data_IF_897193406396
#
_entry.id   IF_897193406396
#
_cell.length_a   1.000
_cell.length_b   1.000
_cell.length_c   1.000
_cell.angle_alpha   90.00
_cell.angle_beta   90.00
_cell.angle_gamma   90.00
#
_symmetry.space_group_name_H-M   'P 1'
#
loop_
_entity.id
_entity.type
_entity.pdbx_description
1 polymer ?
#
# COMPACT_ATOMS: atom_id res chain seq x y z
N UNK A 1 23.59 50.87 39.23
CA UNK A 1 24.82 49.85 37.94
C UNK A 1 23.90 49.63 36.89
N UNK A 2 24.40 50.38 35.94
CA UNK A 2 24.17 50.50 34.42
C UNK A 2 24.33 49.64 33.75
N UNK A 3 23.79 48.89 33.15
CA UNK A 3 23.42 47.76 31.91
C UNK A 3 24.23 47.98 30.88
N UNK A 4 25.38 48.33 30.64
CA UNK A 4 25.78 48.67 29.09
C UNK A 4 25.55 47.64 27.95
N UNK A 5 24.44 48.07 27.29
CA UNK A 5 24.03 47.22 26.26
C UNK A 5 25.70 46.92 25.11
N UNK A 6 25.87 45.52 24.75
CA UNK A 6 26.77 45.46 24.25
C UNK A 6 26.41 45.96 22.40
N UNK A 7 27.81 46.22 21.91
CA UNK A 7 27.15 46.95 20.72
C UNK A 7 26.79 45.81 19.87
N UNK A 8 25.91 45.74 19.10
CA UNK A 8 25.24 45.10 18.08
C UNK A 8 26.08 45.20 17.00
N UNK A 9 27.40 44.14 16.81
CA UNK A 9 28.26 43.91 15.71
C UNK A 9 27.41 43.52 14.63
N UNK A 10 26.91 44.76 13.87
CA UNK A 10 26.35 44.42 12.20
C UNK A 10 27.59 43.54 11.40
N UNK A 11 27.62 42.71 10.54
CA UNK A 11 28.30 42.09 9.47
C UNK A 11 29.16 43.27 8.63
N UNK A 12 30.02 43.06 8.56
CA UNK A 12 31.04 44.02 7.94
C UNK A 12 30.51 44.01 5.99
N UNK A 13 29.62 42.93 5.72
CA UNK A 13 29.29 42.87 4.87
C UNK A 13 27.92 42.72 4.63
N UNK A 14 27.07 42.91 3.17
CA UNK A 14 25.92 42.78 2.91
C UNK A 14 25.38 41.29 2.60
N UNK A 15 24.30 40.99 3.51
CA UNK A 15 23.91 39.62 2.37
C UNK A 15 24.02 39.55 1.08
N UNK A 16 24.29 38.78 0.27
CA UNK A 16 23.79 38.19 -1.05
C UNK A 16 22.61 38.05 -1.27
N UNK A 17 21.83 38.56 -1.85
CA UNK A 17 20.65 38.41 -2.24
C UNK A 17 20.37 38.35 -3.73
N UNK A 18 20.60 37.30 -4.58
CA UNK A 18 20.22 37.81 -5.84
C UNK A 18 19.31 36.37 -5.99
N UNK A 19 18.99 36.82 -7.72
CA UNK A 19 18.20 36.27 -8.43
C UNK A 19 19.03 35.81 -9.67
N UNK A 20 18.91 34.47 -10.13
CA UNK A 20 19.53 33.76 -10.72
C UNK A 20 19.10 32.95 -11.43
N UNK A 21 19.75 31.95 -12.71
CA UNK A 21 19.33 30.92 -13.25
C UNK A 21 20.39 30.03 -13.12
N UNK A 22 19.96 28.83 -12.96
CA UNK A 22 20.51 27.55 -12.67
C UNK A 22 21.73 27.28 -14.16
N UNK A 23 22.99 27.05 -14.18
CA UNK A 23 23.46 27.14 -15.59
C UNK A 23 24.34 25.29 -15.05
N UNK A 24 24.47 25.02 -14.06
CA UNK A 24 25.31 23.92 -13.87
C UNK A 24 24.67 23.22 -12.41
N UNK A 25 24.76 21.58 -12.27
CA UNK A 25 24.42 21.29 -11.33
C UNK A 25 25.22 20.03 -11.12
N UNK A 26 25.59 20.24 -9.65
CA UNK A 26 26.13 18.80 -9.51
C UNK A 26 26.04 18.06 -8.23
N UNK A 27 26.00 16.88 -7.43
CA UNK A 27 24.94 16.36 -6.61
C UNK A 27 24.81 16.97 -5.04
N UNK A 28 25.93 17.71 -4.81
CA UNK A 28 25.76 18.77 -3.70
C UNK A 28 25.86 20.37 -3.84
N UNK A 29 26.08 21.04 -5.28
CA UNK A 29 26.86 22.26 -5.41
C UNK A 29 26.00 22.49 -6.86
N UNK A 30 25.78 24.44 -6.99
CA UNK A 30 25.11 24.61 -8.33
C UNK A 30 25.88 26.01 -8.68
N UNK A 31 26.03 26.04 -10.19
CA UNK A 31 26.07 27.23 -10.65
C UNK A 31 25.27 27.89 -10.94
N UNK A 32 24.95 29.21 -10.39
CA UNK A 32 23.97 30.42 -10.47
C UNK A 32 24.62 31.34 -11.46
N UNK A 33 24.04 31.59 -12.43
CA UNK A 33 24.07 33.36 -13.08
C UNK A 33 23.60 34.17 -12.75
N UNK A 34 24.09 35.35 -11.95
CA UNK A 34 23.54 36.40 -11.72
C UNK A 34 23.86 37.53 -12.20
N UNK A 35 23.28 38.13 -12.82
CA UNK A 35 23.80 39.70 -13.31
C UNK A 35 25.01 39.35 -14.34
N UNK A 36 25.43 38.38 -15.19
CA UNK A 36 26.85 37.79 -15.85
C UNK A 36 27.73 37.52 -14.89
N UNK A 37 27.77 37.24 -13.94
CA UNK A 37 28.62 36.79 -12.73
C UNK A 37 27.88 35.27 -12.41
N UNK A 38 28.58 34.18 -12.26
CA UNK A 38 28.77 33.01 -11.90
C UNK A 38 28.52 32.99 -10.26
N UNK A 39 27.98 31.99 -10.00
CA UNK A 39 27.64 31.72 -8.02
C UNK A 39 28.41 30.64 -8.20
N UNK A 40 29.23 29.96 -7.27
CA UNK A 40 28.67 28.68 -6.59
C UNK A 40 28.31 28.54 -5.65
N UNK A 41 26.82 27.41 -5.46
CA UNK A 41 25.93 27.78 -4.17
C UNK A 41 25.73 26.04 -3.76
N UNK A 42 25.39 26.00 -2.43
CA UNK A 42 24.89 24.93 -2.14
C UNK A 42 23.31 24.57 -1.72
N UNK A 43 22.50 23.78 -1.90
CA UNK A 43 21.22 23.65 -1.46
C UNK A 43 20.92 23.61 -0.19
N UNK A 44 20.08 24.70 0.63
CA UNK A 44 19.88 24.71 1.87
C UNK A 44 18.72 24.03 2.05
N UNK A 45 19.03 23.55 2.98
CA UNK A 45 18.12 22.58 3.71
C UNK A 45 16.50 22.86 3.95
N UNK A 46 16.06 24.05 3.40
CA UNK A 46 14.98 24.41 3.43
C UNK A 46 14.10 24.28 1.67
N UNK A 47 15.55 24.14 0.71
CA UNK A 47 15.36 24.72 -0.77
C UNK A 47 14.62 22.75 -0.98
N UNK A 48 13.34 22.52 -0.55
CA UNK A 48 12.88 20.48 -0.88
C UNK A 48 12.76 20.83 -2.21
N UNK A 49 12.50 21.75 -2.86
CA UNK A 49 12.13 21.49 -4.55
C UNK A 49 13.71 21.04 -5.31
N UNK A 50 14.03 19.84 -6.10
CA UNK A 50 15.06 19.68 -6.67
C UNK A 50 15.26 20.77 -7.74
N UNK A 51 16.38 21.73 -7.51
CA UNK A 51 16.91 22.63 -8.63
C UNK A 51 17.06 22.08 -9.99
N UNK A 52 16.77 22.60 -11.16
CA UNK A 52 17.44 21.88 -12.12
C UNK A 52 18.18 22.86 -13.41
N UNK A 53 19.05 22.77 -14.10
CA UNK A 53 19.32 23.71 -15.24
C UNK A 53 18.25 24.31 -15.70
N UNK A 54 18.57 25.60 -16.04
CA UNK A 54 17.69 26.45 -16.32
C UNK A 54 16.41 27.05 -15.13
N UNK A 55 16.50 26.73 -14.21
CA UNK A 55 15.57 26.85 -13.32
C UNK A 55 15.53 28.24 -12.77
N UNK A 56 14.88 29.34 -12.50
CA UNK A 56 14.90 30.66 -12.20
C UNK A 56 15.12 30.52 -10.45
N UNK A 57 16.05 30.98 -9.82
CA UNK A 57 16.22 30.46 -8.47
C UNK A 57 16.78 31.78 -7.53
N UNK A 58 15.97 31.71 -6.08
CA UNK A 58 16.79 32.86 -5.37
C UNK A 58 18.16 32.28 -4.44
N UNK A 59 18.73 32.98 -4.33
CA UNK A 59 20.37 32.69 -3.84
C UNK A 59 20.65 33.35 -2.54
N UNK A 60 21.34 33.39 -1.83
CA UNK A 60 21.32 33.93 -0.53
C UNK A 60 22.40 33.01 0.30
N UNK A 61 23.80 34.51 0.81
CA UNK A 61 24.30 34.18 1.71
C UNK A 61 25.05 35.23 2.66
N UNK A 62 26.05 35.08 3.38
CA UNK A 62 26.40 36.58 4.55
C UNK A 62 27.60 36.75 3.47
N UNK A 63 28.58 35.84 2.43
CA UNK A 63 29.07 36.50 1.64
C UNK A 63 30.01 35.53 0.19
N UNK A 64 30.45 36.26 -0.53
CA UNK A 64 30.61 35.36 -2.11
C UNK A 64 30.99 33.74 -1.52
N UNK A 65 31.29 33.30 -0.54
CA UNK A 65 32.41 31.97 -0.72
C UNK A 65 30.77 30.86 0.41
N UNK A 66 30.35 31.77 0.97
CA UNK A 66 29.01 31.37 1.43
C UNK A 66 27.58 31.10 1.13
N UNK A 67 27.53 30.69 -0.12
CA UNK A 67 26.18 31.13 -0.94
C UNK A 67 25.29 29.97 -0.64
N UNK A 68 24.02 29.84 -0.71
CA UNK A 68 23.15 29.35 -0.83
C UNK A 68 21.85 29.18 -1.61
N UNK A 69 21.48 28.66 -2.25
CA UNK A 69 20.11 28.06 -3.07
C UNK A 69 19.12 27.84 -2.22
N UNK A 70 18.52 28.86 -1.94
CA UNK A 70 16.92 29.02 -0.90
C UNK A 70 15.90 28.41 -1.33
N UNK A 71 15.75 28.94 -2.65
CA UNK A 71 14.45 29.18 -3.60
C UNK A 71 14.27 28.51 -4.59
N UNK A 72 14.17 28.02 -5.68
CA UNK A 72 13.67 27.93 -6.79
C UNK A 72 12.52 28.64 -6.78
N UNK A 73 12.23 29.91 -7.78
CA UNK A 73 10.93 30.72 -8.29
C UNK A 73 10.36 29.99 -9.33
N UNK A 74 11.20 29.78 -10.35
CA UNK A 74 10.38 29.49 -11.60
C UNK A 74 11.36 28.16 -12.36
N UNK A 75 10.52 27.08 -12.37
CA UNK A 75 11.08 25.77 -13.15
C UNK A 75 11.26 25.91 -14.57
N UNK A 76 12.34 25.95 -15.32
CA UNK A 76 12.21 25.66 -16.51
C UNK A 76 11.39 24.59 -17.08
N UNK A 77 11.04 23.64 -16.53
CA UNK A 77 9.91 22.49 -16.63
C UNK A 77 8.79 22.79 -15.97
N UNK A 78 8.14 23.24 -16.47
CA UNK A 78 6.86 23.51 -15.07
C UNK A 78 5.50 22.26 -14.80
N UNK A 79 6.19 20.71 -15.74
CA UNK A 79 5.12 19.81 -16.01
C UNK A 79 5.40 18.54 -14.36
N UNK A 80 6.92 18.75 -14.28
CA UNK A 80 7.84 17.85 -13.39
C UNK A 80 8.46 18.30 -12.53
N UNK A 81 7.82 18.46 -11.42
CA UNK A 81 8.27 18.85 -9.91
C UNK A 81 8.31 18.22 -9.10
N UNK A 82 10.10 17.96 -8.33
CA UNK A 82 10.65 16.52 -7.81
C UNK A 82 10.68 17.08 -5.90
N UNK A 83 10.19 17.04 -5.47
CA UNK A 83 10.95 16.88 -3.78
C UNK A 83 11.87 15.56 -3.42
N UNK A 84 12.91 16.35 -3.05
CA UNK A 84 14.34 15.59 -2.66
C UNK A 84 14.70 15.65 -1.75
N UNK A 85 14.97 14.71 -0.52
CA UNK A 85 15.77 15.01 0.58
C UNK A 85 17.00 13.94 0.42
N UNK A 86 17.86 14.16 1.04
CA UNK A 86 18.86 12.97 1.43
C UNK A 86 18.61 12.76 2.87
N UNK A 87 18.41 11.48 2.60
CA UNK A 87 18.19 10.40 4.03
C UNK A 87 16.60 10.10 4.08
N UNK A 88 16.83 10.67 5.41
CA UNK A 88 15.55 10.22 6.17
C UNK A 88 14.00 11.55 5.84
N UNK A 89 12.91 11.39 5.45
CA UNK A 89 12.04 12.28 5.25
C UNK A 89 10.71 11.92 6.34
N UNK A 90 10.51 12.82 7.50
CA UNK A 90 9.35 12.66 8.06
C UNK A 90 8.08 13.84 8.28
N UNK A 91 6.52 13.27 8.28
CA UNK A 91 6.21 14.10 7.21
C UNK A 91 4.89 13.85 8.65
N UNK A 92 4.46 14.60 9.59
CA UNK A 92 4.04 15.00 10.87
C UNK A 92 3.02 16.20 10.88
N UNK A 93 1.87 16.37 11.06
CA UNK A 93 0.77 16.93 11.41
C UNK A 93 -0.45 16.79 12.39
N UNK A 94 -1.53 17.05 12.76
CA UNK A 94 -2.43 16.81 13.52
C UNK A 94 -3.41 16.06 12.17
N UNK A 95 -3.14 16.67 10.98
CA UNK A 95 -3.61 16.14 9.78
C UNK A 95 -2.94 16.39 8.63
N UNK A 96 -3.00 15.12 7.22
CA UNK A 96 -1.93 14.76 6.01
C UNK A 96 -3.35 14.68 5.32
N UNK A 97 -3.51 15.62 4.18
CA UNK A 97 -3.94 15.14 3.06
C UNK A 97 -2.73 15.20 1.66
N UNK A 98 -3.15 14.51 1.44
CA UNK A 98 -2.41 13.71 0.13
C UNK A 98 -3.46 13.48 -1.17
N UNK A 99 -3.44 14.37 -2.07
CA UNK A 99 -4.26 13.85 -3.21
C UNK A 99 -3.83 14.26 -4.71
N UNK A 100 -4.32 13.36 -5.59
CA UNK A 100 -4.02 13.59 -6.97
C UNK A 100 -5.23 13.97 -7.81
N UNK A 101 -5.57 14.70 -9.13
CA UNK A 101 -6.35 14.25 -9.78
C UNK A 101 -6.43 13.57 -10.96
N UNK A 102 -4.85 12.57 -11.05
CA UNK A 102 -4.38 11.59 -11.93
C UNK A 102 -4.36 10.57 -10.98
N UNK A 103 -2.89 10.12 -12.05
CA UNK A 103 -2.61 8.99 -10.96
C UNK A 103 -1.64 9.48 -9.97
N UNK A 104 -1.85 8.75 -8.87
CA UNK A 104 -1.00 8.50 -7.59
C UNK A 104 -0.37 7.26 -7.09
N UNK A 105 1.03 6.88 -6.86
CA UNK A 105 1.70 6.09 -6.90
C UNK A 105 2.35 6.45 -5.53
N UNK A 106 2.52 4.67 -4.91
CA UNK A 106 3.18 5.36 -3.56
C UNK A 106 4.32 3.73 -3.36
N UNK A 107 5.33 4.02 -3.56
CA UNK A 107 6.41 2.80 -3.51
C UNK A 107 7.18 3.11 -2.81
N UNK A 108 7.79 1.40 -2.05
CA UNK A 108 8.87 1.31 -1.31
C UNK A 108 9.46 0.31 -2.12
N UNK A 109 11.03 0.83 -1.53
CA UNK A 109 12.07 -0.19 -2.16
C UNK A 109 12.22 -1.45 -1.34
N UNK A 110 11.31 -1.88 -0.23
CA UNK A 110 12.05 -2.43 0.84
C UNK A 110 10.50 -3.03 1.52
N UNK A 111 9.60 -2.06 1.79
CA UNK A 111 8.43 -2.14 2.67
C UNK A 111 7.46 -0.92 2.73
N UNK A 112 6.24 -1.25 2.92
CA UNK A 112 5.39 -0.13 3.45
C UNK A 112 4.15 -1.04 4.57
N UNK A 113 5.22 0.08 5.81
CA UNK A 113 3.95 -0.41 6.68
C UNK A 113 2.40 0.94 6.77
N UNK A 114 1.24 0.29 7.08
CA UNK A 114 0.36 1.24 7.06
C UNK A 114 -0.45 0.63 8.42
N UNK A 115 -0.09 1.40 9.62
CA UNK A 115 -0.67 0.88 11.01
C UNK A 115 -1.16 2.40 11.13
N UNK A 116 -2.47 2.24 11.40
CA UNK A 116 -4.09 3.01 11.36
C UNK A 116 -4.84 2.12 12.33
N UNK A 117 -5.76 2.99 13.34
CA UNK A 117 -6.86 2.33 13.88
C UNK A 117 -8.01 2.21 12.83
N UNK A 118 -8.28 2.48 11.70
CA UNK A 118 -8.81 2.52 11.03
C UNK A 118 -8.38 2.54 9.41
N UNK A 119 -8.56 1.75 8.38
CA UNK A 119 -8.16 1.88 7.45
C UNK A 119 -9.34 1.97 5.88
N UNK A 120 -9.25 2.55 5.01
CA UNK A 120 -10.97 2.63 4.19
C UNK A 120 -10.56 2.72 2.61
N UNK A 121 -10.58 1.64 2.04
CA UNK A 121 -9.83 1.46 0.30
C UNK A 121 -11.68 1.12 -0.19
N UNK A 122 -11.58 2.16 -1.27
CA UNK A 122 -12.44 2.44 -1.99
C UNK A 122 -12.38 2.83 -3.69
N UNK A 123 -12.38 1.52 -4.54
CA UNK A 123 -12.52 1.88 -6.13
C UNK A 123 -13.15 0.90 -7.18
N UNK A 124 -13.25 1.44 -8.20
CA UNK A 124 -14.06 0.74 -8.95
C UNK A 124 -13.67 -0.72 -9.53
N UNK A 125 -12.19 -0.83 -9.61
CA UNK A 125 -11.02 -2.17 -9.97
C UNK A 125 -10.15 -2.13 -9.33
N UNK A 126 -9.88 -3.18 -8.22
CA UNK A 126 -8.52 -3.47 -7.08
C UNK A 126 -8.18 -4.76 -7.63
N UNK A 127 -6.59 -4.43 -7.64
CA UNK A 127 -6.22 -5.84 -8.05
C UNK A 127 -5.06 -5.92 -6.61
N UNK A 128 -4.67 -7.38 -6.27
CA UNK A 128 -3.92 -7.30 -5.59
C UNK A 128 -2.87 -8.65 -5.39
N UNK A 129 -1.68 -8.21 -5.59
CA UNK A 129 -0.55 -9.94 -6.24
C UNK A 129 0.06 -9.88 -4.76
N UNK A 130 -0.25 -11.18 -4.42
CA UNK A 130 0.63 -11.30 -3.16
C UNK A 130 1.09 -12.35 -3.07
N UNK A 131 2.28 -12.99 -2.92
CA UNK A 131 3.04 -13.69 -3.11
C UNK A 131 2.54 -14.49 -2.03
N UNK A 132 2.87 -14.08 -0.62
CA UNK A 132 2.61 -15.10 0.36
C UNK A 132 1.81 -13.70 1.51
N UNK A 133 0.46 -14.14 1.91
CA UNK A 133 -0.58 -13.16 3.15
C UNK A 133 -0.91 -14.08 4.22
N UNK A 134 -0.44 -13.39 5.24
CA UNK A 134 -1.10 -13.51 6.34
C UNK A 134 -2.24 -12.78 6.69
N UNK A 135 -3.70 -13.16 7.40
CA UNK A 135 -4.52 -12.48 7.50
C UNK A 135 -5.09 -13.30 8.79
N UNK A 136 -4.62 -11.89 10.17
CA UNK A 136 -6.17 -12.11 11.39
C UNK A 136 -7.02 -10.54 11.61
N UNK A 137 -7.65 -11.18 11.53
CA UNK A 137 -9.31 -10.50 11.83
C UNK A 137 -10.07 -11.05 12.64
N UNK A 138 -10.97 -10.70 13.66
CA UNK A 138 -12.00 -10.98 14.27
C UNK A 138 -13.41 -11.20 13.26
N UNK A 139 -13.32 -10.49 12.38
CA UNK A 139 -14.54 -11.04 11.73
C UNK A 139 -14.24 -10.73 10.31
N UNK A 140 -14.36 -11.02 9.43
CA UNK A 140 -14.57 -11.15 7.98
C UNK A 140 -15.80 -10.96 7.21
N UNK A 141 -16.68 -9.84 6.81
CA UNK A 141 -17.89 -9.78 5.91
C UNK A 141 -17.18 -9.37 4.25
N UNK A 142 -18.21 -10.52 3.60
CA UNK A 142 -17.56 -10.32 2.06
C UNK A 142 -18.99 -10.95 1.23
N UNK A 143 -18.98 -9.18 0.33
CA UNK A 143 -20.19 -9.75 -0.50
C UNK A 143 -19.23 -9.92 -1.59
N UNK A 144 -19.83 -11.23 -2.35
CA UNK A 144 -19.14 -11.22 -4.21
C UNK A 144 -19.65 -11.91 -4.95
N UNK A 145 -20.00 -10.98 -5.99
CA UNK A 145 -20.61 -11.64 -7.50
C UNK A 145 -20.16 -13.26 -7.68
N UNK A 146 -18.91 -13.19 -7.81
CA UNK A 146 -18.25 -14.19 -8.00
C UNK A 146 -17.11 -14.54 -6.98
N UNK A 147 -17.02 -15.68 -6.54
CA UNK A 147 -15.96 -16.17 -5.67
C UNK A 147 -15.09 -17.58 -6.60
N UNK A 148 -13.65 -17.66 -6.91
CA UNK A 148 -12.98 -18.62 -7.40
C UNK A 148 -12.06 -18.94 -6.84
N UNK A 149 -11.71 -20.15 -5.56
CA UNK A 149 -10.48 -20.68 -5.25
C UNK A 149 -9.99 -21.58 -6.06
N UNK A 150 -8.68 -21.38 -6.20
CA UNK A 150 -7.93 -23.09 -6.98
C UNK A 150 -6.68 -22.93 -6.28
N UNK A 151 -6.34 -23.94 -5.68
CA UNK A 151 -5.12 -24.59 -4.40
C UNK A 151 -4.78 -25.25 -4.37
N UNK A 152 -3.61 -25.87 -3.99
CA UNK A 152 -3.19 -27.70 -3.44
C UNK A 152 -4.01 -28.15 -2.63
N UNK A 153 -3.89 -26.98 -1.34
CA UNK A 153 -4.56 -27.21 0.00
C UNK A 153 -5.40 -26.33 0.38
N UNK A 154 -6.47 -26.68 0.42
CA UNK A 154 -7.68 -25.16 1.29
C UNK A 154 -7.86 -26.34 2.30
N UNK A 155 -7.94 -26.12 3.36
CA UNK A 155 -7.99 -26.40 4.97
C UNK A 155 -8.93 -25.18 5.41
N UNK A 156 -10.04 -25.73 6.45
CA UNK A 156 -10.92 -24.59 6.74
C UNK A 156 -11.35 -25.63 8.24
N UNK A 157 -11.07 -24.74 9.52
CA UNK A 157 -11.36 -25.21 10.58
C UNK A 157 -12.79 -24.01 11.35
N UNK A 158 -13.85 -24.63 11.81
CA UNK A 158 -15.02 -23.61 11.60
C UNK A 158 -16.01 -24.38 12.63
N UNK A 159 -16.37 -23.62 13.33
CA UNK A 159 -17.66 -24.70 14.82
C UNK A 159 -18.80 -24.20 13.66
N UNK A 160 -19.25 -23.55 12.48
CA UNK A 160 -20.40 -23.61 12.06
C UNK A 160 -19.85 -23.12 10.00
N UNK A 161 -20.48 -24.32 9.26
CA UNK A 161 -20.24 -24.03 8.11
C UNK A 161 -21.54 -24.38 7.46
N UNK A 162 -21.71 -23.82 6.36
CA UNK A 162 -23.18 -23.38 5.86
C UNK A 162 -23.07 -22.86 4.11
N UNK A 163 -23.39 -24.00 3.55
CA UNK A 163 -23.88 -23.81 2.13
C UNK A 163 -25.14 -24.16 1.71
N UNK A 164 -25.72 -22.64 0.87
CA UNK A 164 -26.89 -22.61 0.15
C UNK A 164 -26.11 -23.03 -1.02
N UNK A 165 -26.66 -23.43 -2.14
CA UNK A 165 -26.43 -23.86 -3.48
C UNK A 165 -27.60 -24.91 -4.63
N UNK A 166 -27.62 -23.82 -5.70
CA UNK A 166 -28.94 -24.62 -6.27
C UNK A 166 -27.82 -25.74 -6.78
N UNK A 167 -26.69 -25.69 -7.24
CA UNK A 167 -25.93 -27.02 -7.50
C UNK A 167 -24.93 -27.05 -6.58
N UNK A 168 -24.54 -28.36 -6.66
CA UNK A 168 -22.77 -28.14 -5.77
C UNK A 168 -22.36 -29.93 -6.27
N UNK A 169 -21.57 -29.90 -7.19
CA UNK A 169 -20.26 -31.18 -7.53
C UNK A 169 -18.81 -31.28 -6.21
N UNK A 170 -18.53 -32.27 -5.96
CA UNK A 170 -17.52 -32.49 -4.56
C UNK A 170 -17.30 -34.12 -5.50
N UNK A 171 -15.85 -33.94 -5.97
CA UNK A 171 -15.47 -35.21 -6.29
C UNK A 171 -13.85 -35.29 -5.66
N UNK A 172 -13.62 -36.55 -4.89
CA UNK A 172 -12.01 -36.91 -4.36
C UNK A 172 -12.08 -38.81 -4.36
N UNK A 173 -10.97 -38.25 -5.01
CA UNK A 173 -10.32 -39.28 -5.44
C UNK A 173 -9.77 -40.54 -4.89
N UNK A 174 -9.68 -40.33 -3.99
CA UNK A 174 -8.85 -41.35 -3.10
C UNK A 174 -9.67 -41.57 -1.64
N UNK A 175 -10.21 -40.87 -0.94
CA UNK A 175 -11.22 -41.00 0.71
C UNK A 175 -11.37 -39.86 0.71
N UNK A 176 -12.79 -39.77 0.88
CA UNK A 176 -13.75 -38.82 1.83
C UNK A 176 -13.73 -39.11 3.33
N UNK A 177 -13.52 -38.69 4.33
CA UNK A 177 -13.74 -39.46 5.34
C UNK A 177 -14.95 -38.45 6.20
N UNK A 178 -16.17 -39.01 6.14
CA UNK A 178 -17.64 -38.11 6.57
C UNK A 178 -17.62 -38.87 8.39
N UNK A 179 -17.56 -37.83 9.76
CA UNK A 179 -17.93 -38.41 10.87
C UNK A 179 -18.54 -37.12 11.10
N UNK A 180 -20.11 -37.49 11.82
CA UNK A 180 -20.71 -36.54 12.31
C UNK A 180 -21.71 -37.35 13.57
N UNK A 181 -22.57 -36.68 14.51
CA UNK A 181 -23.24 -37.08 15.02
C UNK A 181 -24.71 -37.96 14.65
N UNK A 182 -24.91 -36.81 13.40
CA UNK A 182 -25.73 -37.25 12.48
C UNK A 182 -25.38 -36.80 11.39
N UNK A 183 -25.86 -38.02 10.32
CA UNK A 183 -26.23 -37.36 8.71
C UNK A 183 -27.58 -37.63 8.37
N UNK A 184 -27.58 -36.42 7.97
CA UNK A 184 -29.06 -36.40 6.76
C UNK A 184 -28.95 -36.47 5.31
N UNK A 185 -29.56 -37.09 4.40
CA UNK A 185 -29.11 -36.88 2.88
C UNK A 185 -30.51 -37.10 2.48
N UNK A 186 -31.26 -36.19 1.68
CA UNK A 186 -32.38 -35.71 1.38
C UNK A 186 -32.91 -35.94 0.13
N UNK A 187 -33.29 -36.63 -0.82
CA UNK A 187 -33.62 -36.16 -2.45
C UNK A 187 -34.66 -36.14 -2.94
N UNK A 188 -34.73 -35.33 -3.93
CA UNK A 188 -36.78 -35.13 -4.18
C UNK A 188 -36.89 -36.28 -5.07
N UNK A 189 -35.96 -36.53 -5.44
CA UNK A 189 -36.20 -37.42 -6.77
C UNK A 189 -35.27 -38.72 -7.10
N UNK A 190 -34.30 -38.69 -6.76
CA UNK A 190 -33.36 -39.81 -6.34
C UNK A 190 -32.16 -39.54 -5.49
N UNK A 191 -31.81 -40.40 -4.58
CA UNK A 191 -30.25 -40.92 -4.03
C UNK A 191 -29.99 -41.91 -4.50
N UNK A 192 -28.81 -42.07 -4.92
CA UNK A 192 -27.65 -43.31 -5.24
C UNK A 192 -26.70 -43.30 -4.44
N UNK A 193 -26.08 -44.34 -4.19
CA UNK A 193 -25.12 -45.17 -3.64
C UNK A 193 -24.50 -45.83 -4.35
N UNK A 194 -23.40 -46.10 -4.89
CA UNK A 194 -22.89 -46.93 -5.93
C UNK A 194 -21.51 -47.21 -5.61
N UNK A 195 -21.13 -48.22 -5.37
CA UNK A 195 -19.68 -48.81 -4.98
C UNK A 195 -19.17 -50.25 -5.06
N UNK A 196 -18.03 -50.83 -5.09
CA UNK A 196 -17.87 -52.10 -5.31
C UNK A 196 -17.95 -52.87 -3.59
N UNK A 197 -18.26 -52.40 -2.90
CA UNK A 197 -18.20 -52.42 -1.29
C UNK A 197 -19.15 -51.20 -0.72
N UNK A 198 -20.33 -51.81 0.02
CA UNK A 198 -21.27 -50.72 0.34
C UNK A 198 -21.54 -51.80 2.39
N UNK A 199 -21.11 -51.33 2.93
CA UNK A 199 -20.84 -51.57 4.63
C UNK A 199 -22.22 -51.14 5.36
N UNK A 200 -23.45 -51.17 5.86
CA UNK A 200 -23.84 -50.58 6.62
C UNK A 200 -24.70 -51.29 7.59
N UNK A 201 -24.06 -50.62 8.99
CA UNK A 201 -24.02 -51.49 10.69
C UNK A 201 -24.60 -50.41 11.39
N UNK A 202 -26.06 -50.85 11.78
CA UNK A 202 -26.25 -50.55 12.95
C UNK A 202 -26.41 -51.42 14.22
N UNK A 203 -26.29 -50.61 15.78
CA UNK A 203 -26.76 -51.63 16.52
C UNK A 203 -28.37 -52.24 17.17
N UNK A 204 -29.05 -50.83 17.06
CA UNK A 204 -30.20 -51.12 17.50
C UNK A 204 -31.24 -51.02 15.92
N UNK A 205 -31.15 -50.61 14.82
CA UNK A 205 -31.91 -50.43 13.94
C UNK A 205 -31.15 -49.99 12.46
N UNK A 206 -31.37 -50.63 11.37
CA UNK A 206 -31.88 -50.22 9.90
C UNK A 206 -33.16 -50.73 9.33
N UNK A 207 -33.63 -49.35 9.55
CA UNK A 207 -35.17 -49.39 8.49
C UNK A 207 -34.86 -48.79 7.21
N UNK A 208 -35.48 -49.87 5.82
CA UNK A 208 -35.24 -49.51 4.78
C UNK A 208 -37.25 -49.90 4.72
N UNK A 209 -37.57 -48.94 3.94
CA UNK A 209 -39.11 -48.69 3.50
C UNK A 209 -39.20 -47.94 2.20
N UNK A 210 -40.00 -48.83 1.19
CA UNK A 210 -40.07 -48.89 -0.03
C UNK A 210 -41.40 -49.30 -0.38
N UNK A 211 -42.21 -48.71 -1.23
CA UNK A 211 -42.88 -49.64 -2.00
C UNK A 211 -42.40 -51.19 -2.63
N UNK A 212 -41.06 -50.94 -3.55
CA UNK A 212 -40.23 -51.90 -3.91
C UNK A 212 -38.88 -52.13 -3.04
N UNK A 213 -38.06 -53.34 -2.77
CA UNK A 213 -36.99 -53.40 -2.10
C UNK A 213 -36.50 -54.76 -2.81
N UNK A 214 -35.30 -54.68 -3.99
CA UNK A 214 -35.04 -55.66 -4.66
C UNK A 214 -33.71 -55.77 -3.96
N UNK A 215 -33.45 -57.01 -3.41
CA UNK A 215 -32.16 -57.75 -2.57
C UNK A 215 -32.07 -58.59 -3.12
N UNK A 216 -30.21 -58.80 -3.57
CA UNK A 216 -29.74 -59.87 -4.53
C UNK A 216 -28.46 -60.21 -4.17
#
# INVERSE_FOLDING_TARGET
MSSVAQPKTYPVYDPVHLIGVVKKQDEQEFVVECDGHEWVCRRAASCLLQPQVDDTVLISGPERERVYLIAVIEQAQQNESTVSVPGRLNISADSVNIHSAAAMQLRGGTALDINTAQLKLSAEKGQCVIDEMQYVGRELKTTVGMMRVIGKVYESIMDRLSFMSRTSFKLTEEVEHLRAGTIDYQAEQSARLHSKYTVVTAKDLVKVDGKQIHMG
#
